data_IF_863191743278
#
_entry.id   IF_863191743278
#
_cell.length_a   1.000
_cell.length_b   1.000
_cell.length_c   1.000
_cell.angle_alpha   90.00
_cell.angle_beta   90.00
_cell.angle_gamma   90.00
#
_symmetry.space_group_name_H-M   'P 1'
#
loop_
_entity.id
_entity.type
_entity.pdbx_description
1 polymer ?
#
# COMPACT_ATOMS: atom_id res chain seq x y z
N UNK A 1 -12.56 -3.62 14.62
CA UNK A 1 -13.20 -4.22 13.21
C UNK A 1 -11.95 -4.21 12.47
N UNK A 2 -12.07 -4.76 11.56
CA UNK A 2 -11.94 -4.66 10.15
C UNK A 2 -11.59 -3.30 9.86
N UNK A 3 -9.95 -2.17 9.48
CA UNK A 3 -9.98 -0.72 9.41
C UNK A 3 -11.01 -0.31 8.33
N UNK A 4 -11.00 -1.49 7.13
CA UNK A 4 -12.51 -1.09 5.79
C UNK A 4 -13.33 -0.43 6.75
N UNK A 5 -13.96 -1.85 7.24
CA UNK A 5 -15.21 -1.90 7.67
C UNK A 5 -15.51 -0.12 8.47
N UNK A 6 -14.68 -0.18 9.51
CA UNK A 6 -14.49 0.80 10.19
C UNK A 6 -14.36 2.29 9.58
N UNK A 7 -14.09 2.68 8.69
CA UNK A 7 -13.59 3.51 7.60
C UNK A 7 -14.79 4.01 6.90
N UNK A 8 -15.51 2.48 6.74
CA UNK A 8 -16.83 2.71 5.79
C UNK A 8 -18.30 3.28 6.97
N UNK A 9 -17.89 3.08 8.22
CA UNK A 9 -19.17 3.47 9.04
C UNK A 9 -18.82 5.00 9.74
N UNK A 10 -17.44 5.25 9.88
CA UNK A 10 -17.26 6.80 9.75
C UNK A 10 -16.80 7.78 8.90
N UNK A 11 -16.82 7.23 7.50
CA UNK A 11 -17.13 8.07 6.25
C UNK A 11 -18.43 8.39 6.14
N UNK A 12 -19.51 7.46 6.87
CA UNK A 12 -20.90 7.81 6.73
C UNK A 12 -21.90 7.91 7.65
N UNK A 13 -21.01 8.67 8.81
CA UNK A 13 -21.27 8.57 10.31
C UNK A 13 -22.63 9.04 10.21
N UNK A 14 -23.07 10.27 9.99
CA UNK A 14 -23.95 11.35 10.07
C UNK A 14 -25.46 10.30 9.14
N UNK A 15 -25.03 10.40 7.79
CA UNK A 15 -25.91 9.28 7.26
C UNK A 15 -26.37 8.28 7.81
N UNK A 16 -25.91 7.09 8.73
CA UNK A 16 -26.01 6.09 9.52
C UNK A 16 -27.07 6.85 10.26
N UNK A 17 -26.37 7.59 11.04
CA UNK A 17 -27.12 8.15 12.76
C UNK A 17 -28.48 8.64 12.12
N UNK A 18 -28.55 9.49 11.01
CA UNK A 18 -29.86 10.33 10.98
C UNK A 18 -30.88 9.31 9.71
N UNK A 19 -30.38 8.00 9.23
CA UNK A 19 -31.47 7.11 8.71
C UNK A 19 -31.75 6.16 9.09
N UNK A 20 -31.01 5.68 10.49
CA UNK A 20 -31.81 4.19 10.82
C UNK A 20 -32.80 4.44 12.20
N UNK A 21 -33.53 2.90 12.42
CA UNK A 21 -34.10 3.22 13.15
C UNK A 21 -33.49 2.21 14.56
N UNK A 22 -32.95 2.92 15.56
CA UNK A 22 -32.32 2.39 16.26
C UNK A 22 -32.83 1.73 16.97
N UNK A 23 -33.83 1.54 17.69
CA UNK A 23 -34.75 0.76 18.44
C UNK A 23 -34.85 -0.79 17.45
N UNK A 24 -35.22 -0.92 16.41
CA UNK A 24 -35.03 -1.76 15.58
C UNK A 24 -34.47 -2.47 15.59
N UNK A 25 -33.42 -2.14 15.39
CA UNK A 25 -32.04 -2.94 14.50
C UNK A 25 -31.31 -3.25 16.28
N UNK A 26 -31.23 -2.58 17.45
CA UNK A 26 -30.83 -2.72 18.73
C UNK A 26 -31.63 -4.32 18.70
N UNK A 27 -33.02 -4.50 18.67
CA UNK A 27 -33.87 -5.43 18.49
C UNK A 27 -33.61 -6.36 18.00
N UNK A 28 -33.31 -6.58 16.60
CA UNK A 28 -32.31 -7.20 15.97
C UNK A 28 -30.98 -8.08 16.47
N UNK A 29 -29.88 -7.14 16.89
CA UNK A 29 -28.95 -7.51 17.54
C UNK A 29 -28.68 -8.36 18.70
N UNK A 30 -29.51 -7.83 19.55
CA UNK A 30 -30.05 -8.99 20.79
C UNK A 30 -30.63 -9.97 19.96
N UNK A 31 -31.33 -10.27 19.63
CA UNK A 31 -31.77 -11.29 18.95
C UNK A 31 -30.78 -12.34 18.14
N UNK A 32 -30.29 -11.69 17.82
CA UNK A 32 -29.16 -12.67 16.61
C UNK A 32 -27.88 -12.80 17.69
N UNK A 33 -27.55 -12.89 18.92
CA UNK A 33 -27.08 -12.98 19.94
C UNK A 33 -25.47 -12.38 19.86
N UNK A 34 -25.64 -11.94 19.28
CA UNK A 34 -24.20 -10.33 19.14
C UNK A 34 -24.22 -9.81 19.92
N UNK A 35 -25.15 -8.87 20.52
CA UNK A 35 -25.44 -7.95 22.08
C UNK A 35 -26.06 -8.33 23.31
N UNK A 36 -25.28 -7.95 24.23
CA UNK A 36 -26.29 -8.47 25.36
C UNK A 36 -27.12 -7.46 25.57
N UNK A 37 -28.10 -7.65 26.74
CA UNK A 37 -29.48 -6.97 27.01
C UNK A 37 -28.58 -5.70 27.77
N UNK A 38 -27.69 -5.67 28.96
CA UNK A 38 -26.89 -4.66 28.71
C UNK A 38 -26.68 -3.67 27.90
N UNK A 39 -26.05 -4.53 26.78
CA UNK A 39 -25.91 -3.11 25.70
C UNK A 39 -26.72 -2.26 24.91
N UNK A 40 -28.11 -2.90 24.93
CA UNK A 40 -28.99 -2.10 24.29
C UNK A 40 -29.98 -1.61 24.99
N UNK A 41 -29.60 -1.73 26.46
CA UNK A 41 -29.64 -0.95 27.34
C UNK A 41 -29.33 0.39 27.61
N UNK A 42 -27.98 0.28 27.22
CA UNK A 42 -27.11 1.33 27.02
C UNK A 42 -27.05 2.23 26.37
N UNK A 43 -27.66 1.43 25.01
CA UNK A 43 -27.62 2.54 23.90
C UNK A 43 -29.08 3.12 23.99
N UNK A 44 -30.29 2.46 24.50
CA UNK A 44 -31.35 3.00 24.37
C UNK A 44 -31.98 3.52 25.51
N UNK A 45 -31.44 3.87 26.72
CA UNK A 45 -31.72 4.62 28.13
C UNK A 45 -30.30 5.65 27.84
N UNK A 46 -29.75 5.44 27.32
CA UNK A 46 -28.54 6.71 27.08
C UNK A 46 -29.36 8.15 27.09
N UNK A 47 -28.48 8.83 27.89
CA UNK A 47 -28.93 10.77 28.13
C UNK A 47 -27.60 11.20 27.51
N UNK A 48 -28.11 12.20 26.40
CA UNK A 48 -29.93 12.44 26.23
C UNK A 48 -30.45 11.58 25.39
N UNK A 49 -31.96 11.59 25.61
CA UNK A 49 -32.41 10.58 25.42
C UNK A 49 -32.97 10.71 23.40
N UNK A 50 -32.30 11.87 23.11
CA UNK A 50 -32.17 12.31 21.89
C UNK A 50 -32.08 11.35 20.24
N UNK A 51 -32.47 11.27 19.73
CA UNK A 51 -32.24 10.62 18.42
C UNK A 51 -30.75 10.31 17.80
N UNK A 52 -30.64 12.03 17.72
CA UNK A 52 -28.93 11.79 17.91
C UNK A 52 -28.06 10.80 18.58
N UNK A 53 -28.25 11.34 19.59
CA UNK A 53 -27.37 10.73 20.89
C UNK A 53 -27.53 9.31 20.79
N UNK A 54 -28.74 9.07 20.45
CA UNK A 54 -28.69 7.38 20.51
C UNK A 54 -28.34 6.63 19.08
N UNK A 55 -28.45 7.36 18.31
CA UNK A 55 -27.38 7.18 17.00
C UNK A 55 -26.05 6.99 17.04
N UNK A 56 -25.88 8.06 17.57
CA UNK A 56 -23.83 8.21 17.72
C UNK A 56 -23.47 6.47 18.85
N UNK A 57 -24.26 7.03 19.99
CA UNK A 57 -24.42 5.68 21.09
C UNK A 57 -24.34 4.33 20.15
N UNK A 58 -25.30 3.78 19.30
CA UNK A 58 -25.57 2.69 18.84
C UNK A 58 -23.97 2.23 17.57
N UNK A 59 -23.72 3.76 17.20
CA UNK A 59 -22.16 3.51 16.27
C UNK A 59 -21.26 3.18 16.93
N UNK A 60 -21.43 4.10 17.83
CA UNK A 60 -19.76 3.88 19.30
C UNK A 60 -19.79 1.78 19.60
N UNK A 61 -21.14 1.45 19.66
CA UNK A 61 -21.02 0.41 19.60
C UNK A 61 -21.29 -0.86 18.94
N UNK A 62 -21.59 -0.52 18.02
CA UNK A 62 -21.16 -1.29 16.55
C UNK A 62 -19.25 -1.08 16.46
N UNK A 63 -19.16 -0.25 16.71
CA UNK A 63 -17.59 -0.25 15.97
C UNK A 63 -16.74 -1.11 17.39
N UNK A 64 -17.45 -0.97 18.32
CA UNK A 64 -16.79 -1.79 19.78
C UNK A 64 -16.87 -2.85 19.59
N UNK A 65 -17.74 -3.45 19.60
CA UNK A 65 -18.35 -5.12 19.47
C UNK A 65 -17.78 -5.40 18.17
N UNK A 66 -16.74 -5.00 16.84
CA UNK A 66 -15.99 -5.65 16.07
C UNK A 66 -16.74 -5.91 14.58
N UNK A 67 -16.13 -6.97 14.06
CA UNK A 67 -16.47 -7.40 12.74
C UNK A 67 -17.38 -8.29 12.78
N UNK A 68 -17.92 -9.17 13.40
CA UNK A 68 -18.94 -9.63 13.82
C UNK A 68 -20.50 -8.88 13.80
N UNK A 69 -20.16 -8.16 14.76
CA UNK A 69 -21.60 -7.14 14.96
C UNK A 69 -21.79 -6.19 13.69
N UNK A 70 -20.80 -5.62 12.93
CA UNK A 70 -20.62 -5.40 11.68
C UNK A 70 -21.37 -6.45 10.26
N UNK A 71 -20.94 -7.42 10.24
CA UNK A 71 -21.26 -8.37 9.58
C UNK A 71 -23.18 -8.50 10.32
N UNK A 72 -23.60 -8.88 10.96
CA UNK A 72 -24.96 -8.99 11.36
C UNK A 72 -25.64 -7.56 11.25
N UNK A 73 -25.46 -6.51 11.44
CA UNK A 73 -25.75 -5.22 11.07
C UNK A 73 -25.59 -4.62 9.78
N UNK A 74 -25.09 -5.42 8.64
CA UNK A 74 -24.95 -5.35 7.16
C UNK A 74 -26.01 -6.84 6.77
N UNK A 75 -26.34 -7.55 7.07
CA UNK A 75 -27.04 -8.68 7.09
C UNK A 75 -28.84 -7.99 7.30
N UNK A 76 -28.77 -7.72 8.70
CA UNK A 76 -29.95 -6.93 9.15
C UNK A 76 -30.67 -5.78 8.51
N UNK A 77 -29.55 -4.79 7.62
CA UNK A 77 -29.82 -4.07 6.68
C UNK A 77 -30.20 -4.41 5.74
N UNK A 78 -29.39 -5.49 4.93
CA UNK A 78 -29.89 -6.24 3.72
C UNK A 78 -31.25 -7.44 3.63
N UNK A 79 -31.66 -7.80 4.67
CA UNK A 79 -32.78 -8.02 5.02
C UNK A 79 -33.88 -7.33 5.24
N UNK A 80 -33.66 -5.98 5.53
CA UNK A 80 -35.07 -4.83 5.74
C UNK A 80 -35.03 -3.91 4.43
N UNK A 81 -34.47 -4.66 3.22
CA UNK A 81 -34.37 -3.75 1.73
C UNK A 81 -35.73 -3.34 1.28
N UNK A 82 -36.75 -3.78 2.20
CA UNK A 82 -38.06 -3.38 1.89
C UNK A 82 -38.67 -1.74 2.10
N UNK A 83 -37.62 -1.17 2.54
CA UNK A 83 -37.28 0.33 3.09
C UNK A 83 -36.33 0.94 2.01
N UNK A 84 -36.94 1.97 1.69
CA UNK A 84 -36.11 2.85 0.64
C UNK A 84 -34.82 3.59 0.69
N UNK A 85 -35.10 3.92 2.53
CA UNK A 85 -34.19 4.80 3.28
C UNK A 85 -32.74 3.86 3.57
N UNK A 86 -32.70 2.76 3.94
CA UNK A 86 -31.86 1.64 4.01
C UNK A 86 -31.16 1.21 2.74
N UNK A 87 -31.73 1.49 1.43
CA UNK A 87 -31.56 1.31 -0.15
C UNK A 87 -30.35 2.18 0.19
N UNK A 88 -30.09 3.21 0.01
CA UNK A 88 -29.05 4.39 0.21
C UNK A 88 -27.79 4.06 1.23
N UNK A 89 -28.43 3.59 2.58
CA UNK A 89 -27.25 3.28 3.26
C UNK A 89 -26.33 1.87 2.98
N UNK A 90 -26.83 1.24 2.01
CA UNK A 90 -26.77 -0.27 1.59
C UNK A 90 -25.40 0.41 0.48
N UNK A 91 -25.78 0.89 -0.39
CA UNK A 91 -25.03 1.69 -1.37
C UNK A 91 -23.91 2.18 -0.87
N UNK A 92 -24.39 3.24 0.48
CA UNK A 92 -22.97 3.92 1.30
C UNK A 92 -22.38 3.20 1.56
N UNK A 93 -22.67 1.98 2.27
CA UNK A 93 -21.48 1.04 2.88
C UNK A 93 -21.08 -0.11 1.74
N UNK A 94 -21.19 0.47 0.60
CA UNK A 94 -20.38 -0.46 0.09
C UNK A 94 -20.86 -1.90 0.09
N UNK A 95 -21.92 -2.12 0.55
CA UNK A 95 -22.68 -3.34 1.00
C UNK A 95 -22.60 -4.43 -0.40
N UNK A 96 -21.97 -5.47 -0.82
CA UNK A 96 -22.18 -6.21 -2.11
C UNK A 96 -23.32 -6.81 -2.33
N UNK A 97 -24.14 -6.99 -3.19
CA UNK A 97 -25.44 -8.01 -3.41
C UNK A 97 -24.40 -9.56 -3.67
N UNK A 98 -24.46 -10.21 -2.83
CA UNK A 98 -23.77 -11.42 -2.86
C UNK A 98 -25.08 -12.46 -2.78
N UNK A 99 -25.90 -12.64 -3.54
CA UNK A 99 -26.83 -13.73 -4.01
C UNK A 99 -26.71 -15.24 -3.28
N UNK A 100 -26.88 -15.93 -2.52
CA UNK A 100 -27.26 -16.94 -2.21
C UNK A 100 -27.35 -17.10 -0.49
N UNK A 101 -27.98 -18.27 -0.42
CA UNK A 101 -28.32 -18.67 1.22
C UNK A 101 -27.81 -19.68 1.57
N UNK A 102 -27.66 -19.72 2.41
CA UNK A 102 -27.28 -21.59 3.15
C UNK A 102 -25.72 -21.41 3.71
N UNK A 103 -25.26 -22.33 4.71
CA UNK A 103 -24.01 -22.42 5.24
C UNK A 103 -23.17 -23.26 5.10
N UNK A 104 -21.66 -22.69 5.14
CA UNK A 104 -20.60 -23.49 4.63
C UNK A 104 -19.19 -22.69 5.52
N UNK A 105 -18.37 -23.66 6.33
CA UNK A 105 -17.27 -23.51 6.70
C UNK A 105 -16.44 -22.90 5.80
N UNK A 106 -15.13 -22.08 6.39
CA UNK A 106 -14.12 -21.58 6.06
C UNK A 106 -13.33 -21.85 5.12
N UNK A 107 -12.42 -21.16 3.92
CA UNK A 107 -11.19 -21.30 3.93
C UNK A 107 -10.52 -19.79 3.53
N UNK A 108 -9.38 -19.83 3.57
CA UNK A 108 -8.72 -18.93 3.00
C UNK A 108 -8.81 -18.12 1.65
N UNK A 109 -8.75 -17.02 1.05
CA UNK A 109 -7.97 -16.46 0.16
C UNK A 109 -9.11 -15.16 -0.16
N UNK A 110 -8.35 -13.72 -0.66
CA UNK A 110 -8.73 -12.53 -0.93
C UNK A 110 -8.79 -12.75 -2.34
N UNK A 111 -9.68 -12.15 -3.41
CA UNK A 111 -9.47 -12.10 -4.75
C UNK A 111 -9.50 -10.36 -4.92
N UNK A 112 -8.74 -9.77 -5.74
CA UNK A 112 -9.03 -8.53 -6.00
C UNK A 112 -10.01 -7.82 -7.24
N UNK A 113 -10.52 -7.28 -6.68
CA UNK A 113 -11.48 -6.42 -7.74
C UNK A 113 -11.21 -6.17 -9.21
N UNK A 114 -11.97 -6.10 -10.29
CA UNK A 114 -11.62 -5.54 -11.50
C UNK A 114 -13.17 -5.62 -12.03
N UNK A 115 -13.95 -4.73 -12.12
CA UNK A 115 -14.90 -4.43 -13.66
C UNK A 115 -15.48 -5.38 -14.45
N UNK A 116 -16.44 -5.88 -14.55
CA UNK A 116 -17.47 -5.65 -15.67
C UNK A 116 -16.66 -6.08 -16.99
N UNK A 117 -17.72 -6.69 -17.50
CA UNK A 117 -18.78 -6.64 -18.40
C UNK A 117 -20.05 -7.91 -18.84
N UNK A 118 -20.95 -7.08 -19.67
CA UNK A 118 -21.79 -8.01 -19.97
C UNK A 118 -21.64 -8.55 -21.24
N UNK A 119 -22.09 -9.60 -21.63
CA UNK A 119 -23.65 -10.59 -21.43
C UNK A 119 -24.00 -11.43 -22.34
N UNK A 120 -24.72 -12.34 -22.48
CA UNK A 120 -26.00 -13.27 -23.15
C UNK A 120 -25.82 -14.95 -22.87
N UNK A 121 -27.44 -15.41 -22.69
CA UNK A 121 -27.92 -16.14 -22.17
C UNK A 121 -27.38 -17.40 -23.17
N UNK A 122 -27.53 -19.10 -23.35
CA UNK A 122 -28.50 -19.72 -23.92
C UNK A 122 -28.59 -21.15 -23.19
N UNK A 123 -29.51 -21.92 -22.79
CA UNK A 123 -29.11 -23.53 -22.52
C UNK A 123 -28.60 -24.30 -23.64
N UNK A 124 -27.81 -25.35 -22.56
CA UNK A 124 -28.31 -26.78 -22.27
C UNK A 124 -27.50 -27.53 -22.21
N UNK A 125 -28.48 -28.85 -21.80
CA UNK A 125 -28.00 -30.19 -20.81
C UNK A 125 -27.50 -30.81 -22.28
N UNK A 126 -26.38 -32.12 -21.51
CA UNK A 126 -26.23 -33.28 -21.53
C UNK A 126 -25.02 -33.68 -21.30
N UNK A 127 -24.87 -35.20 -20.67
CA UNK A 127 -23.99 -35.52 -19.77
C UNK A 127 -23.01 -37.58 -20.56
N UNK A 128 -22.42 -37.98 -19.80
CA UNK A 128 -21.82 -39.14 -20.15
C UNK A 128 -20.50 -38.90 -19.96
N UNK A 129 -19.12 -39.28 -19.31
CA UNK A 129 -18.94 -40.53 -18.15
C UNK A 129 -18.02 -41.55 -18.99
N UNK A 130 -17.47 -42.66 -18.32
CA UNK A 130 -16.58 -43.28 -18.44
C UNK A 130 -15.16 -43.43 -19.96
N UNK A 131 -13.95 -43.31 -18.81
CA UNK A 131 -13.38 -44.15 -18.08
C UNK A 131 -12.04 -44.98 -18.34
N UNK A 132 -11.39 -44.50 -17.52
CA UNK A 132 -9.99 -45.41 -16.74
C UNK A 132 -9.31 -46.32 -18.21
N UNK A 133 -7.44 -46.08 -17.65
CA UNK A 133 -6.53 -47.18 -17.80
C UNK A 133 -5.76 -46.54 -18.91
N UNK A 134 -4.52 -47.68 -19.18
CA UNK A 134 -3.46 -47.52 -18.41
C UNK A 134 -1.73 -47.76 -18.97
N UNK A 135 -0.60 -46.77 -18.09
CA UNK A 135 0.22 -47.35 -18.22
C UNK A 135 1.40 -47.07 -19.70
N UNK A 136 2.71 -46.63 -19.58
CA UNK A 136 3.59 -46.93 -20.06
C UNK A 136 4.58 -48.16 -20.18
N UNK A 137 5.56 -48.00 -21.09
CA UNK A 137 6.58 -48.03 -20.92
C UNK A 137 7.89 -47.74 -22.13
N UNK A 138 8.68 -47.54 -21.56
CA UNK A 138 10.17 -46.59 -22.32
C UNK A 138 10.40 -47.12 -23.45
N UNK A 139 11.00 -46.33 -24.54
CA UNK A 139 11.88 -46.82 -25.68
C UNK A 139 12.62 -45.71 -26.05
N UNK A 140 13.92 -45.99 -26.27
CA UNK A 140 15.06 -44.96 -26.73
C UNK A 140 15.89 -45.17 -27.82
N UNK A 141 15.50 -44.13 -28.65
CA UNK A 141 17.00 -43.75 -29.71
C UNK A 141 16.48 -42.50 -30.64
N UNK A 142 17.61 -41.75 -30.38
CA UNK A 142 17.41 -40.38 -31.22
C UNK A 142 18.74 -40.59 -32.38
N UNK A 143 18.84 -41.04 -33.23
CA UNK A 143 20.25 -40.95 -34.31
C UNK A 143 19.54 -41.04 -35.72
N UNK A 144 20.48 -39.30 -36.27
CA UNK A 144 20.69 -39.17 -37.46
C UNK A 144 19.45 -39.43 -38.79
N UNK A 145 19.05 -38.28 -39.02
CA UNK A 145 18.75 -37.70 -40.73
C UNK A 145 19.35 -36.43 -40.69
N UNK A 146 20.60 -36.17 -41.69
CA UNK A 146 20.59 -36.12 -43.01
C UNK A 146 19.84 -35.09 -43.60
N UNK A 147 20.23 -34.50 -43.89
CA UNK A 147 19.09 -33.60 -45.32
C UNK A 147 19.51 -34.07 -46.07
N UNK A 148 18.20 -34.01 -47.21
CA UNK A 148 18.34 -34.43 -48.76
C UNK A 148 17.83 -33.43 -49.40
N UNK A 149 18.60 -32.75 -50.13
CA UNK A 149 18.12 -31.36 -51.26
C UNK A 149 17.80 -32.14 -52.15
N UNK A 150 16.67 -31.45 -52.93
CA UNK A 150 15.84 -31.82 -54.11
C UNK A 150 16.45 -31.76 -55.44
N UNK A 151 16.56 -32.32 -56.24
CA UNK A 151 17.02 -32.39 -57.30
C UNK A 151 16.09 -32.05 -58.88
N UNK A 152 16.93 -30.88 -59.65
CA UNK A 152 16.12 -30.45 -60.95
C UNK A 152 16.81 -29.29 -61.60
N UNK A 153 17.86 -29.89 -62.57
CA UNK A 153 17.95 -28.82 -64.05
C UNK A 153 18.56 -29.68 -64.73
N UNK A 154 17.88 -29.54 -66.01
CA UNK A 154 18.87 -30.31 -67.35
C UNK A 154 20.08 -28.85 -67.88
N UNK A 155 20.86 -29.50 -68.56
CA UNK A 155 20.35 -29.60 -69.89
C UNK A 155 22.00 -30.13 -71.32
N UNK A 156 21.46 -30.56 -72.08
CA UNK A 156 22.31 -30.39 -73.73
C UNK A 156 23.69 -31.63 -73.29
N UNK A 157 23.36 -32.49 -74.67
CA UNK A 157 23.59 -32.03 -76.25
C UNK A 157 24.80 -33.69 -75.96
N UNK A 158 25.15 -34.05 -77.08
CA UNK A 158 26.00 -34.41 -78.01
C UNK A 158 26.76 -35.97 -77.99
N UNK A 159 26.76 -36.60 -79.36
CA UNK A 159 27.64 -37.64 -79.45
C UNK A 159 28.51 -37.55 -80.99
N UNK A 160 29.50 -38.01 -81.78
CA UNK A 160 29.66 -39.25 -81.61
C UNK A 160 31.23 -40.16 -81.03
N UNK A 161 32.23 -40.34 -81.69
CA UNK A 161 32.44 -41.33 -83.04
C UNK A 161 33.51 -42.08 -82.46
N UNK A 162 33.67 -43.12 -83.30
CA UNK A 162 34.76 -43.87 -83.87
C UNK A 162 34.55 -45.14 -84.34
N UNK A 163 35.24 -45.81 -85.54
CA UNK A 163 34.41 -46.70 -86.54
C UNK A 163 35.57 -47.67 -86.17
N UNK A 164 35.17 -49.10 -87.13
CA UNK A 164 36.12 -49.49 -87.12
C UNK A 164 35.34 -50.69 -88.54
N UNK A 165 35.57 -50.92 -90.07
CA UNK A 165 35.05 -50.87 -91.13
C UNK A 165 35.58 -52.72 -91.46
N UNK A 166 34.95 -53.08 -92.85
CA UNK A 166 34.70 -53.72 -93.96
C UNK A 166 33.91 -55.12 -93.29
N UNK A 167 32.47 -54.75 -92.57
CA UNK A 167 31.26 -55.32 -92.66
C UNK A 167 30.19 -54.51 -92.92
N UNK A 168 29.45 -55.03 -94.14
CA UNK A 168 28.06 -54.46 -94.33
C UNK A 168 27.14 -54.41 -93.64
N UNK A 169 26.67 -53.06 -92.95
CA UNK A 169 25.87 -52.87 -91.74
C UNK A 169 24.28 -52.87 -92.87
N UNK A 170 23.42 -54.26 -92.62
CA UNK A 170 22.30 -53.77 -93.04
C UNK A 170 21.96 -53.62 -94.59
N UNK A 171 20.77 -54.19 -95.40
CA UNK A 171 20.48 -54.43 -96.64
C UNK A 171 20.54 -53.00 -97.38
N UNK A 172 20.55 -51.86 -96.33
CA UNK A 172 20.87 -50.23 -96.86
C UNK A 172 21.83 -50.20 -97.42
N UNK A 173 23.25 -50.10 -96.32
CA UNK A 173 24.51 -50.01 -96.85
C UNK A 173 25.22 -50.79 -97.83
N UNK A 174 24.64 -52.02 -98.36
CA UNK A 174 24.84 -52.61 -99.44
C UNK A 174 24.30 -52.45 -100.88
N UNK A 175 22.85 -51.74 -100.34
CA UNK A 175 22.45 -50.87 -101.77
C UNK A 175 22.92 -49.87 -102.04
N UNK A 176 23.48 -48.83 -101.34
CA UNK A 176 24.00 -47.51 -101.42
C UNK A 176 25.55 -48.18 -101.86
N UNK A 177 26.25 -48.76 -101.02
CA UNK A 177 27.52 -49.43 -101.40
C UNK A 177 27.62 -49.60 -103.55
N UNK A 178 26.03 -50.32 -103.37
CA UNK A 178 26.31 -51.03 -105.31
C UNK A 178 25.96 -49.93 -106.07
N UNK A 179 25.53 -48.64 -105.56
CA UNK A 179 24.78 -47.01 -106.37
C UNK A 179 26.44 -46.61 -106.42
N UNK A 180 27.03 -46.87 -105.46
CA UNK A 180 28.02 -45.80 -105.46
C UNK A 180 29.51 -46.59 -106.68
N UNK A 181 29.38 -48.10 -106.29
CA UNK A 181 29.87 -48.89 -107.12
C UNK A 181 29.73 -48.88 -109.24
N UNK A 182 28.40 -48.98 -108.92
CA UNK A 182 28.08 -48.64 -110.72
C UNK A 182 27.78 -47.07 -111.07
N UNK A 183 28.43 -46.23 -110.11
CA UNK A 183 28.90 -44.39 -110.42
C UNK A 183 30.34 -44.27 -111.10
N UNK A 184 30.60 -43.40 -112.36
CA UNK A 184 31.53 -43.36 -112.48
C UNK A 184 32.17 -41.63 -111.88
N UNK A 185 32.69 -41.69 -111.11
CA UNK A 185 32.89 -40.26 -109.98
C UNK A 185 33.31 -39.21 -110.91
N UNK A 186 33.77 -39.66 -112.50
CA UNK A 186 33.84 -37.96 -113.20
C UNK A 186 33.16 -37.79 -114.00
N UNK A 187 31.89 -38.61 -114.08
CA UNK A 187 30.85 -38.64 -115.15
C UNK A 187 29.44 -38.42 -114.61
N UNK A 188 29.36 -38.64 -113.72
CA UNK A 188 27.34 -38.79 -112.69
C UNK A 188 26.62 -39.62 -113.80
N UNK A 189 27.10 -40.69 -114.63
CA UNK A 189 25.94 -40.98 -115.92
C UNK A 189 26.88 -42.94 -114.79
N UNK A 190 25.33 -43.41 -114.35
CA UNK A 190 25.02 -45.05 -113.81
C UNK A 190 25.69 -45.65 -115.32
N UNK A 191 26.18 -46.62 -115.09
CA UNK A 191 26.04 -48.12 -115.88
C UNK A 191 24.93 -48.67 -115.36
N UNK A 192 23.53 -48.84 -115.99
CA UNK A 192 22.33 -49.28 -115.71
C UNK A 192 22.59 -50.62 -115.60
N UNK A 193 23.98 -51.36 -116.19
CA UNK A 193 23.92 -52.84 -116.46
C UNK A 193 24.92 -53.57 -115.50
N UNK A 194 26.05 -52.72 -114.81
CA UNK A 194 26.17 -53.31 -113.59
C UNK A 194 25.35 -53.02 -112.26
N UNK A 195 24.61 -51.85 -112.76
CA UNK A 195 23.33 -51.86 -111.17
C UNK A 195 22.94 -52.58 -111.06
N UNK A 196 22.14 -53.23 -112.07
CA UNK A 196 20.85 -54.34 -112.44
C UNK A 196 21.39 -55.58 -112.12
N UNK A 197 23.13 -55.52 -112.54
CA UNK A 197 23.52 -56.92 -111.80
C UNK A 197 23.94 -57.02 -110.93
N UNK A 198 24.24 -55.88 -109.71
CA UNK A 198 24.09 -55.88 -108.19
C UNK A 198 23.50 -55.57 -107.71
N UNK A 199 22.13 -55.21 -108.08
CA UNK A 199 21.05 -55.31 -107.63
C UNK A 199 20.24 -56.89 -107.59
N UNK A 200 20.48 -57.99 -108.81
CA UNK A 200 20.08 -59.14 -109.08
C UNK A 200 20.43 -60.02 -107.91
N UNK A 201 22.20 -59.43 -107.65
CA UNK A 201 22.56 -60.56 -106.42
C UNK A 201 22.52 -59.75 -104.83
N UNK A 202 22.06 -58.70 -104.55
CA UNK A 202 21.25 -58.23 -103.61
C UNK A 202 19.41 -58.67 -103.34
N UNK A 203 19.08 -58.76 -104.86
CA UNK A 203 17.58 -59.11 -104.11
C UNK A 203 17.35 -60.52 -103.94
N UNK A 204 17.91 -61.92 -103.97
CA UNK A 204 17.97 -63.09 -103.00
C UNK A 204 18.38 -62.49 -101.36
N UNK A 205 19.16 -61.69 -100.91
CA UNK A 205 19.30 -61.25 -99.68
C UNK A 205 18.09 -60.22 -99.61
N UNK A 206 17.38 -59.28 -99.98
CA UNK A 206 16.78 -58.97 -99.84
C UNK A 206 15.16 -59.99 -99.68
N UNK A 207 15.08 -60.17 -100.47
CA UNK A 207 14.13 -61.70 -100.62
C UNK A 207 14.21 -62.41 -99.10
N UNK A 208 15.38 -63.05 -98.55
CA UNK A 208 15.91 -64.17 -97.50
C UNK A 208 15.02 -62.99 -96.17
N UNK A 209 16.28 -61.29 -96.33
CA UNK A 209 15.59 -60.63 -95.40
C UNK A 209 13.56 -59.89 -94.96
N UNK A 210 13.03 -60.26 -96.19
CA UNK A 210 12.05 -60.15 -96.18
C UNK A 210 10.95 -61.30 -95.82
N UNK A 211 11.61 -62.32 -96.46
CA UNK A 211 10.97 -63.78 -95.68
C UNK A 211 11.12 -64.00 -94.39
N UNK A 212 12.48 -63.24 -93.64
CA UNK A 212 12.38 -63.61 -92.18
C UNK A 212 12.27 -62.28 -91.58
N UNK A 213 11.81 -60.81 -92.07
CA UNK A 213 10.69 -60.42 -91.14
C UNK A 213 9.46 -60.73 -91.59
N UNK A 214 8.90 -61.33 -92.47
CA UNK A 214 7.78 -62.15 -92.88
C UNK A 214 7.15 -63.33 -91.61
N UNK A 215 8.19 -63.98 -91.74
CA UNK A 215 8.65 -65.11 -90.76
C UNK A 215 8.21 -64.61 -89.12
N UNK A 216 9.57 -63.57 -88.64
CA UNK A 216 9.17 -63.02 -87.36
C UNK A 216 7.77 -62.40 -87.06
N UNK A 217 7.04 -61.40 -88.13
CA UNK A 217 6.01 -60.85 -88.02
C UNK A 217 4.64 -61.50 -87.95
N UNK A 218 4.47 -63.05 -89.07
CA UNK A 218 3.25 -63.58 -88.98
C UNK A 218 3.44 -64.66 -87.05
N UNK A 219 4.90 -64.79 -87.27
CA UNK A 219 5.07 -65.06 -85.52
C UNK A 219 4.81 -64.26 -85.05
N UNK A 220 4.90 -62.90 -84.79
CA UNK A 220 4.08 -61.93 -83.76
C UNK A 220 3.10 -61.34 -83.74
N UNK A 221 2.39 -62.21 -84.45
CA UNK A 221 1.10 -62.18 -83.99
C UNK A 221 0.87 -63.20 -82.83
N UNK A 222 0.20 -62.60 -81.96
CA UNK A 222 -0.06 -63.54 -80.45
C UNK A 222 -1.20 -64.83 -81.21
N UNK A 223 -0.33 -65.61 -81.74
CA UNK A 223 -0.78 -67.30 -82.14
C UNK A 223 -0.92 -68.60 -81.47
N UNK A 224 -0.56 -67.73 -79.87
CA UNK A 224 -0.97 -68.77 -78.47
C UNK A 224 -2.42 -67.98 -77.88
N UNK A 225 -3.16 -68.66 -77.56
CA UNK A 225 -4.14 -68.15 -76.22
C UNK A 225 -3.78 -67.75 -74.94
N UNK A 226 -2.59 -68.71 -74.67
CA UNK A 226 -1.37 -68.46 -73.84
C UNK A 226 -1.02 -67.04 -73.55
N UNK A 227 -0.57 -66.01 -74.98
CA UNK A 227 0.29 -64.98 -74.69
C UNK A 227 -0.95 -64.21 -74.47
N UNK A 228 -1.68 -64.22 -75.45
CA UNK A 228 -3.21 -63.19 -75.38
C UNK A 228 -3.66 -63.15 -73.75
N UNK A 229 -3.39 -64.50 -72.43
CA UNK A 229 -4.10 -64.61 -71.30
C UNK A 229 -2.92 -64.10 -70.77
N UNK A 230 -1.73 -64.27 -70.87
CA UNK A 230 -0.62 -63.57 -69.87
C UNK A 230 -0.68 -62.23 -70.08
N UNK A 231 -1.04 -61.82 -71.36
CA UNK A 231 -1.10 -60.06 -71.65
C UNK A 231 -2.06 -59.94 -70.65
N UNK A 232 -3.42 -60.39 -71.12
CA UNK A 232 -4.34 -59.95 -69.84
C UNK A 232 -4.07 -59.74 -68.30
N UNK A 233 -3.55 -61.16 -67.61
CA UNK A 233 -3.07 -61.30 -66.38
C UNK A 233 -1.89 -60.22 -65.82
N UNK A 234 -0.99 -59.81 -66.74
CA UNK A 234 -0.28 -58.85 -66.77
C UNK A 234 -0.41 -57.17 -66.73
N UNK A 235 -1.40 -57.30 -67.82
CA UNK A 235 -2.82 -56.22 -67.69
C UNK A 235 -2.98 -55.43 -66.00
N UNK A 236 -3.61 -57.09 -65.33
CA UNK A 236 -4.61 -57.32 -64.26
C UNK A 236 -3.86 -56.49 -63.24
N UNK A 237 -2.70 -57.15 -63.01
CA UNK A 237 -1.84 -57.29 -62.28
C UNK A 237 -1.28 -55.50 -62.39
N UNK A 238 -1.04 -54.94 -63.61
CA UNK A 238 -0.50 -53.54 -63.38
C UNK A 238 -1.69 -52.68 -63.21
N UNK A 239 -3.04 -52.95 -63.53
CA UNK A 239 -4.18 -52.47 -62.79
C UNK A 239 -4.20 -52.48 -61.37
N UNK A 240 -3.90 -53.48 -61.17
CA UNK A 240 -3.92 -53.71 -59.10
C UNK A 240 -2.77 -52.45 -58.61
N UNK A 241 -1.52 -52.70 -59.12
CA UNK A 241 -0.46 -52.34 -58.77
C UNK A 241 -0.65 -50.57 -58.91
N UNK A 242 -1.15 -49.76 -60.03
CA UNK A 242 -1.12 -48.64 -60.18
C UNK A 242 -2.80 -48.27 -59.14
N UNK A 243 -3.49 -49.26 -58.54
CA UNK A 243 -4.56 -48.94 -58.12
C UNK A 243 -4.13 -48.90 -56.41
N UNK A 244 -2.98 -49.51 -55.83
CA UNK A 244 -2.63 -49.39 -54.59
C UNK A 244 -1.59 -48.37 -54.38
N UNK A 245 -1.44 -47.92 -56.15
CA UNK A 245 -0.01 -46.81 -55.96
C UNK A 245 -0.80 -45.71 -55.64
N UNK A 246 -2.12 -45.33 -56.08
CA UNK A 246 -3.07 -44.56 -55.99
C UNK A 246 -3.83 -44.25 -54.68
N UNK A 247 -4.04 -45.36 -54.27
CA UNK A 247 -4.35 -45.15 -52.71
C UNK A 247 -3.31 -45.06 -51.68
N UNK A 248 -1.87 -45.42 -51.70
CA UNK A 248 -0.55 -44.84 -51.56
C UNK A 248 -0.59 -42.84 -51.51
N UNK A 249 -0.47 -42.67 -52.52
CA UNK A 249 -0.68 -41.53 -53.00
C UNK A 249 -1.58 -40.58 -52.52
N UNK A 250 -3.12 -41.14 -52.58
CA UNK A 250 -3.99 -40.46 -51.59
C UNK A 250 -3.82 -40.36 -50.29
N UNK A 251 -3.04 -41.34 -49.36
CA UNK A 251 -2.78 -41.81 -48.09
C UNK A 251 -1.10 -40.88 -47.82
N UNK A 252 -0.87 -40.58 -48.36
CA UNK A 252 0.49 -39.46 -48.57
C UNK A 252 -0.34 -38.04 -48.33
N UNK A 253 -1.39 -37.62 -49.44
CA UNK A 253 -1.64 -36.56 -49.51
C UNK A 253 -2.47 -35.97 -48.57
N UNK A 254 -3.30 -37.41 -47.68
CA UNK A 254 -3.72 -36.88 -46.47
C UNK A 254 -2.94 -36.76 -45.38
N UNK A 255 -1.81 -37.56 -45.26
CA UNK A 255 -0.60 -37.06 -44.16
C UNK A 255 -0.34 -35.88 -44.42
N UNK A 256 0.15 -35.21 -45.28
CA UNK A 256 0.80 -34.20 -45.61
C UNK A 256 -0.73 -33.01 -45.06
N UNK A 257 -1.46 -33.09 -45.80
CA UNK A 257 -2.61 -31.77 -45.10
C UNK A 257 -3.13 -32.28 -43.69
N UNK A 258 -2.72 -33.60 -43.11
CA UNK A 258 -2.86 -33.52 -41.36
C UNK A 258 -1.55 -32.57 -40.53
N UNK A 259 -0.50 -33.06 -41.77
CA UNK A 259 0.73 -32.09 -41.32
C UNK A 259 0.81 -30.47 -41.28
N UNK A 260 0.28 -30.06 -42.47
CA UNK A 260 0.28 -28.97 -42.68
C UNK A 260 -0.66 -28.12 -41.65
N UNK A 261 -1.73 -28.95 -40.89
CA UNK A 261 -2.64 -28.69 -39.87
C UNK A 261 -2.17 -28.52 -38.72
N UNK A 262 -1.47 -29.45 -38.47
CA UNK A 262 -0.53 -29.28 -37.32
C UNK A 262 0.19 -28.60 -36.91
N UNK A 263 1.33 -28.12 -37.95
CA UNK A 263 1.96 -26.91 -38.18
C UNK A 263 1.23 -25.79 -37.60
N UNK A 264 0.30 -25.79 -38.63
CA UNK A 264 -0.65 -24.09 -38.45
C UNK A 264 -1.17 -24.05 -36.48
N UNK A 265 -1.46 -25.46 -36.75
CA UNK A 265 -1.92 -25.19 -34.67
C UNK A 265 -0.36 -24.89 -33.92
N UNK A 266 0.53 -25.53 -34.15
CA UNK A 266 1.74 -25.50 -33.44
C UNK A 266 2.13 -23.84 -33.27
N UNK A 267 1.81 -23.22 -34.39
CA UNK A 267 2.12 -21.51 -34.55
C UNK A 267 1.19 -20.60 -33.83
N UNK A 268 -0.25 -20.88 -34.30
CA UNK A 268 -1.31 -20.69 -33.15
C UNK A 268 -1.09 -21.09 -31.68
N UNK A 269 -0.64 -22.16 -31.23
CA UNK A 269 0.10 -22.12 -30.41
C UNK A 269 1.17 -21.12 -29.83
N UNK A 270 2.11 -21.82 -30.19
CA UNK A 270 3.63 -20.14 -29.98
C UNK A 270 3.02 -18.58 -29.86
N UNK A 271 2.31 -18.34 -30.63
CA UNK A 271 1.94 -16.96 -30.59
C UNK A 271 0.89 -16.68 -29.57
N UNK A 272 -0.05 -17.68 -29.19
CA UNK A 272 -0.88 -17.50 -28.04
C UNK A 272 0.33 -17.48 -26.78
N UNK A 273 0.96 -18.44 -26.55
CA UNK A 273 2.48 -18.56 -25.62
C UNK A 273 2.92 -17.43 -25.52
N UNK A 274 3.54 -16.59 -26.52
CA UNK A 274 4.14 -15.70 -26.77
C UNK A 274 3.34 -14.46 -26.03
N UNK A 275 2.14 -13.96 -26.48
CA UNK A 275 1.15 -13.08 -25.90
C UNK A 275 0.53 -13.50 -24.26
N UNK A 276 0.74 -14.56 -24.14
CA UNK A 276 0.84 -14.94 -22.73
C UNK A 276 1.93 -14.67 -21.86
N UNK A 277 2.88 -14.72 -22.30
CA UNK A 277 4.27 -14.52 -21.71
C UNK A 277 4.40 -12.84 -21.25
N UNK A 278 3.85 -11.85 -22.15
CA UNK A 278 4.09 -10.94 -22.55
C UNK A 278 2.89 -9.96 -21.74
N UNK A 279 1.41 -10.48 -21.16
CA UNK A 279 1.01 -10.45 -20.32
C UNK A 279 0.76 -10.50 -18.62
N UNK A 280 1.95 -11.54 -18.51
CA UNK A 280 2.75 -12.36 -17.44
C UNK A 280 3.68 -10.93 -16.95
N UNK A 281 4.94 -10.59 -18.32
CA UNK A 281 5.80 -9.25 -17.92
C UNK A 281 4.78 -8.08 -17.56
N UNK A 282 4.59 -7.68 -18.27
CA UNK A 282 3.63 -6.85 -17.53
C UNK A 282 2.81 -6.32 -16.45
N UNK A 283 2.34 -7.75 -15.91
CA UNK A 283 1.85 -7.96 -14.44
C UNK A 283 2.72 -7.94 -13.77
N UNK A 284 4.13 -8.86 -13.88
CA UNK A 284 5.18 -9.03 -13.23
C UNK A 284 5.57 -7.07 -13.24
N UNK A 285 5.75 -5.70 -13.88
CA UNK A 285 6.22 -4.60 -14.29
C UNK A 285 4.79 -4.18 -13.01
N UNK A 286 3.97 -4.40 -13.30
CA UNK A 286 2.24 -3.32 -13.08
C UNK A 286 2.83 -3.82 -10.93
N UNK A 287 3.05 -5.08 -10.97
CA UNK A 287 3.32 -5.57 -9.43
C UNK A 287 4.49 -4.83 -9.11
N UNK A 288 5.50 -5.04 -9.35
CA UNK A 288 6.72 -4.22 -9.05
C UNK A 288 6.41 -2.88 -8.53
N UNK A 289 6.17 -1.90 -9.57
CA UNK A 289 5.09 -0.66 -9.41
C UNK A 289 4.48 0.05 -8.32
N UNK A 290 3.58 -1.31 -7.79
CA UNK A 290 2.78 -1.45 -6.64
C UNK A 290 3.57 -1.64 -5.18
N UNK A 291 4.87 -2.67 -5.61
CA UNK A 291 5.48 -2.90 -4.33
C UNK A 291 6.16 -1.55 -4.19
N UNK A 292 7.23 -0.85 -4.92
CA UNK A 292 7.45 0.29 -5.06
C UNK A 292 6.92 1.36 -4.19
N UNK A 293 5.84 1.84 -4.65
CA UNK A 293 4.90 2.34 -3.93
C UNK A 293 4.46 2.19 -2.52
N UNK A 294 4.58 0.95 -2.46
CA UNK A 294 4.10 0.63 -0.94
C UNK A 294 4.95 0.88 0.12
N UNK A 295 6.41 0.53 -0.37
CA UNK A 295 7.53 1.68 0.26
C UNK A 295 7.56 2.55 0.21
N UNK A 296 7.74 3.36 -0.75
CA UNK A 296 7.80 5.16 -0.36
C UNK A 296 6.16 5.25 0.75
N UNK A 297 5.14 4.77 0.30
CA UNK A 297 4.40 5.16 1.57
C UNK A 297 4.35 4.15 2.99
N UNK A 298 4.91 3.15 3.01
CA UNK A 298 5.67 2.93 4.37
C UNK A 298 7.01 3.61 4.68
N UNK A 299 7.79 4.48 4.54
CA UNK A 299 8.72 5.56 4.30
C UNK A 299 8.00 6.17 4.84
N UNK A 300 6.73 7.22 4.06
CA UNK A 300 6.52 8.38 4.64
C UNK A 300 5.19 8.11 5.82
N UNK A 301 5.00 6.88 6.12
CA UNK A 301 4.38 6.58 7.24
C UNK A 301 5.22 6.69 8.57
N UNK A 302 6.31 6.05 7.93
CA UNK A 302 8.00 6.22 9.71
C UNK A 302 8.30 6.83 9.81
N UNK A 303 7.85 8.46 8.57
CA UNK A 303 8.38 10.18 8.71
C UNK A 303 7.26 10.63 9.42
N UNK A 304 6.14 10.13 9.28
CA UNK A 304 4.66 10.70 10.65
C UNK A 304 5.33 10.02 11.39
N UNK A 305 5.41 9.02 12.03
CA UNK A 305 5.96 8.44 13.59
C UNK A 305 7.11 9.01 13.95
N UNK A 306 8.17 9.43 13.75
CA UNK A 306 8.86 10.11 13.88
C UNK A 306 8.84 11.48 14.46
N UNK A 307 7.58 12.36 13.39
CA UNK A 307 7.33 13.88 13.58
C UNK A 307 6.50 13.67 14.64
N UNK A 308 5.46 12.97 15.03
CA UNK A 308 4.66 12.70 16.19
C UNK A 308 5.24 12.18 17.43
N UNK A 309 6.06 11.48 17.49
CA UNK A 309 7.25 11.39 18.95
C UNK A 309 7.62 12.84 18.93
N UNK A 310 8.52 13.41 18.33
CA UNK A 310 8.72 14.74 18.56
C UNK A 310 8.25 15.55 19.17
N UNK A 311 6.58 15.60 18.48
CA UNK A 311 5.59 16.43 19.05
C UNK A 311 5.07 15.67 20.67
N UNK A 312 5.24 14.63 20.48
CA UNK A 312 5.32 14.58 22.08
C UNK A 312 6.18 14.39 23.01
N UNK A 313 7.20 14.91 23.15
CA UNK A 313 8.26 14.78 23.70
C UNK A 313 8.60 16.64 24.09
N UNK A 314 8.19 17.17 22.73
CA UNK A 314 7.57 18.88 23.20
C UNK A 314 6.64 18.82 24.22
N UNK A 315 5.82 18.43 24.36
CA UNK A 315 4.31 18.42 24.39
C UNK A 315 4.78 18.04 25.91
N UNK A 316 5.80 16.68 26.60
CA UNK A 316 5.90 16.49 27.55
C UNK A 316 6.89 17.45 28.58
N UNK A 317 7.79 18.04 27.79
CA UNK A 317 8.94 19.11 28.25
C UNK A 317 7.56 20.27 28.53
N UNK A 318 6.91 20.90 27.98
CA UNK A 318 5.45 22.02 28.02
C UNK A 318 4.72 21.37 29.53
N UNK A 319 4.50 19.99 29.26
CA UNK A 319 3.83 19.68 30.82
C UNK A 319 4.69 20.07 32.19
N UNK A 320 6.05 19.58 32.16
CA UNK A 320 7.13 19.79 33.27
C UNK A 320 7.19 21.23 33.25
N UNK A 321 7.18 22.27 32.51
CA UNK A 321 7.77 23.47 32.56
C UNK A 321 6.16 24.08 32.96
N UNK A 322 5.18 23.77 33.30
CA UNK A 322 3.62 23.70 33.23
C UNK A 322 3.87 23.52 35.39
N UNK A 323 4.10 22.29 35.02
CA UNK A 323 4.06 21.57 36.42
C UNK A 323 5.07 22.77 37.18
N UNK A 324 6.37 22.97 37.43
CA UNK A 324 7.50 23.76 37.80
C UNK A 324 6.66 25.41 37.93
N UNK A 325 5.63 25.60 37.05
CA UNK A 325 5.39 27.01 36.98
C UNK A 325 4.45 26.97 38.34
N UNK A 326 3.22 26.08 38.21
CA UNK A 326 2.16 25.61 39.54
C UNK A 326 2.70 25.62 40.96
N UNK A 327 3.85 25.32 41.07
CA UNK A 327 4.82 25.31 41.92
C UNK A 327 5.14 26.49 42.36
N UNK A 328 5.76 27.52 41.36
CA UNK A 328 6.27 28.73 41.53
C UNK A 328 5.42 29.45 42.26
N UNK A 329 3.92 29.14 41.33
CA UNK A 329 2.64 29.95 41.68
C UNK A 329 2.29 29.77 43.06
N UNK A 330 2.32 28.63 43.02
CA UNK A 330 1.62 28.42 44.71
C UNK A 330 2.97 28.50 45.80
N UNK A 331 3.77 28.69 45.73
CA UNK A 331 5.29 29.15 46.66
C UNK A 331 4.91 30.87 46.74
N UNK A 332 4.39 31.03 45.77
CA UNK A 332 3.96 32.81 46.12
C UNK A 332 2.68 33.32 46.24
N UNK A 333 1.75 32.29 46.05
CA UNK A 333 0.20 32.46 47.12
C UNK A 333 0.52 32.37 48.28
N UNK A 334 1.34 31.81 48.97
CA UNK A 334 1.80 30.87 50.33
C UNK A 334 2.10 32.45 50.45
N UNK A 335 3.61 32.51 50.00
CA UNK A 335 4.47 34.31 50.67
C UNK A 335 3.61 35.64 50.65
N UNK A 336 2.24 35.51 49.87
CA UNK A 336 1.42 36.43 49.92
C UNK A 336 0.18 36.40 51.06
N UNK A 337 0.26 35.24 51.42
CA UNK A 337 -0.66 34.91 52.81
C UNK A 337 -0.33 35.15 54.04
N UNK A 338 1.28 35.01 53.82
CA UNK A 338 2.64 35.38 55.15
C UNK A 338 2.48 36.32 54.81
N UNK A 339 3.16 37.44 54.00
CA UNK A 339 2.53 39.06 54.32
C UNK A 339 1.08 39.62 54.44
N UNK A 340 0.26 39.05 53.98
CA UNK A 340 -0.89 39.65 54.26
C UNK A 340 -1.53 39.42 55.84
N UNK A 341 -0.89 38.31 56.25
CA UNK A 341 -1.17 37.86 58.04
C UNK A 341 -0.49 39.00 58.64
N UNK A 342 1.16 38.97 58.45
CA UNK A 342 2.07 40.01 58.96
C UNK A 342 1.46 41.87 58.73
N UNK A 343 0.67 41.95 58.04
CA UNK A 343 0.24 43.21 57.65
C UNK A 343 -0.90 43.45 58.45
N UNK A 344 -1.89 42.40 59.06
CA UNK A 344 -3.02 42.42 59.75
C UNK A 344 -2.56 42.36 61.16
N UNK A 345 -1.02 42.05 61.36
CA UNK A 345 -0.85 41.83 62.95
C UNK A 345 0.09 43.07 63.11
N UNK A 346 0.37 43.57 61.60
CA UNK A 346 1.27 45.49 62.44
C UNK A 346 -0.25 45.91 61.97
N UNK A 347 -1.40 45.94 61.72
CA UNK A 347 -2.34 46.90 61.55
C UNK A 347 -3.17 46.63 63.20
N UNK A 348 -3.05 45.79 63.70
CA UNK A 348 -3.58 45.83 65.03
C UNK A 348 -2.14 46.28 66.23
N UNK A 349 -1.70 45.76 65.77
CA UNK A 349 -0.10 46.63 66.52
C UNK A 349 -0.18 47.76 66.71
N UNK A 350 -0.56 48.68 65.47
CA UNK A 350 -1.04 50.31 65.10
C UNK A 350 -1.75 50.69 65.89
N UNK A 351 -2.99 49.61 65.78
CA UNK A 351 -4.42 50.82 66.23
C UNK A 351 -3.89 50.32 68.01
N UNK A 352 -3.23 49.20 68.76
CA UNK A 352 -3.43 49.16 69.72
C UNK A 352 -2.42 50.54 70.85
N UNK A 353 -1.08 50.70 69.74
CA UNK A 353 -0.44 51.72 70.18
C UNK A 353 -0.75 53.01 69.97
N UNK A 354 -2.17 53.46 68.81
CA UNK A 354 -2.93 54.50 68.97
C UNK A 354 -3.41 54.48 70.12
N UNK A 355 -4.38 53.40 70.79
CA UNK A 355 -5.40 53.23 71.76
C UNK A 355 -4.27 54.10 73.22
N UNK A 356 -2.72 53.12 73.35
CA UNK A 356 -2.31 53.79 74.51
C UNK A 356 -1.82 55.26 74.59
N UNK A 357 -1.69 55.49 73.06
CA UNK A 357 -1.31 56.93 73.47
C UNK A 357 -2.29 57.72 73.38
N UNK A 358 -3.71 57.94 73.34
CA UNK A 358 -4.66 58.25 73.28
C UNK A 358 -4.90 58.52 74.90
N UNK A 359 -4.83 57.28 75.49
CA UNK A 359 -4.96 57.16 77.31
C UNK A 359 -3.80 58.07 77.59
N UNK A 360 -2.35 57.97 77.41
CA UNK A 360 -1.24 58.76 77.48
C UNK A 360 -1.96 60.57 77.60
N UNK A 361 -2.41 60.82 76.67
CA UNK A 361 -2.88 61.97 76.41
C UNK A 361 -3.81 62.61 77.54
N UNK A 362 -5.01 61.86 77.45
CA UNK A 362 -6.11 62.07 78.79
C UNK A 362 -5.37 62.37 80.12
N UNK A 363 -3.99 61.45 79.89
CA UNK A 363 -3.52 61.39 81.15
C UNK A 363 -2.89 62.53 81.48
N UNK A 364 -2.20 63.24 80.18
CA UNK A 364 -1.38 64.75 80.20
C UNK A 364 -2.39 65.91 80.59
N UNK A 365 -3.79 65.54 79.67
CA UNK A 365 -4.68 66.73 80.37
C UNK A 365 -5.50 66.89 81.13
N UNK A 366 -5.52 65.50 82.01
CA UNK A 366 -5.41 65.51 83.35
C UNK A 366 -4.52 66.29 84.52
N UNK A 367 -3.62 65.99 83.77
CA UNK A 367 -1.74 66.94 84.82
C UNK A 367 -2.00 67.95 84.37
N UNK A 368 -2.09 68.48 83.44
CA UNK A 368 -2.62 70.02 82.79
C UNK A 368 -3.57 70.91 83.45
N UNK A 369 -4.70 70.41 83.91
CA UNK A 369 -5.65 70.74 84.39
C UNK A 369 -5.42 71.10 85.93
N UNK A 370 -4.62 69.97 86.77
CA UNK A 370 -4.56 69.93 88.02
C UNK A 370 -3.32 70.79 87.95
N UNK A 371 -2.41 71.08 87.25
CA UNK A 371 -1.30 72.24 87.01
C UNK A 371 -1.47 73.44 87.10
N UNK A 372 -2.66 73.64 86.13
CA UNK A 372 -2.90 74.91 86.34
C UNK A 372 -4.50 75.73 87.38
N UNK A 373 -5.04 74.37 87.62
CA UNK A 373 -5.23 74.94 89.35
C UNK A 373 -4.29 75.06 90.28
N UNK A 374 -3.29 74.74 90.15
CA UNK A 374 -2.36 74.42 91.40
C UNK A 374 -1.64 76.06 91.02
N UNK A 375 -1.15 76.66 89.72
CA UNK A 375 -0.90 77.94 89.60
C UNK A 375 -1.56 79.25 89.56
N UNK A 376 -3.26 78.75 89.40
CA UNK A 376 -4.28 79.87 90.06
C UNK A 376 -3.98 79.88 91.91
N UNK A 377 -3.78 78.66 92.12
CA UNK A 377 -3.33 79.13 93.98
C UNK A 377 -2.12 79.59 93.84
N UNK A 378 -1.79 79.62 93.20
CA UNK A 378 -0.10 80.37 93.72
C UNK A 378 -0.44 81.56 93.50
N UNK A 379 -0.97 82.16 92.28
CA UNK A 379 -1.22 83.38 91.65
C UNK A 379 -1.78 84.23 93.24
N UNK A 380 -2.65 83.72 93.62
CA UNK A 380 -3.46 84.16 94.51
C UNK A 380 -2.91 84.59 95.67
N UNK A 381 -1.64 83.80 96.06
CA UNK A 381 -0.78 83.42 97.22
C UNK A 381 -0.21 84.49 96.96
N UNK A 382 0.86 85.12 95.73
CA UNK A 382 1.56 85.81 95.53
C UNK A 382 0.79 87.26 95.40
N UNK A 383 -0.27 87.05 95.01
CA UNK A 383 -1.44 88.55 94.86
C UNK A 383 -1.24 89.02 96.42
N UNK A 384 -1.76 88.01 97.57
CA UNK A 384 -1.60 88.21 98.54
C UNK A 384 -0.11 88.46 99.61
N UNK A 385 0.79 88.04 98.93
CA UNK A 385 2.05 88.00 99.70
C UNK A 385 2.27 89.40 99.53
N UNK A 386 2.11 90.30 97.82
CA UNK A 386 2.30 91.30 97.72
C UNK A 386 1.78 92.54 98.73
N UNK A 387 0.21 91.88 98.52
CA UNK A 387 -0.44 93.10 99.33
C UNK A 387 -0.02 93.22 100.82
N UNK A 388 0.64 92.21 101.12
CA UNK A 388 1.47 91.96 102.65
C UNK A 388 2.60 92.70 102.60
N UNK A 389 3.55 93.03 101.53
CA UNK A 389 4.58 93.65 101.53
C UNK A 389 4.41 94.93 101.11
N UNK A 390 2.93 95.37 100.35
CA UNK A 390 3.13 96.53 100.35
C UNK A 390 2.37 97.15 101.57
N UNK A 391 1.86 96.44 102.70
CA UNK A 391 1.75 96.88 104.00
C UNK A 391 2.65 97.20 104.61
N UNK A 392 3.91 95.91 104.89
CA UNK A 392 5.50 95.86 105.46
C UNK A 392 5.99 97.15 104.81
N UNK A 393 5.94 97.63 103.98
CA UNK A 393 6.92 98.46 103.67
C UNK A 393 6.47 100.37 103.84
N UNK A 394 5.71 100.17 104.72
CA UNK A 394 5.81 101.87 106.05
C UNK A 394 6.48 101.53 106.95
N UNK A 395 7.26 100.63 107.57
CA UNK A 395 8.06 100.42 108.56
C UNK A 395 9.17 100.18 108.63
N UNK A 396 10.00 101.10 109.38
CA UNK A 396 11.73 101.01 108.77
C UNK A 396 12.40 100.32 110.53
N UNK A 397 13.22 99.55 110.00
CA UNK A 397 14.97 99.80 110.51
C UNK A 397 14.86 98.89 112.25
N UNK A 398 16.18 98.47 112.20
CA UNK A 398 17.12 97.75 113.02
C UNK A 398 16.30 96.33 113.13
N UNK A 399 17.80 95.24 113.70
CA UNK A 399 18.75 95.75 113.57
C UNK A 399 19.64 94.04 113.24
N UNK A 400 20.95 93.98 112.80
CA UNK A 400 21.38 92.13 112.69
C UNK A 400 22.37 91.93 114.04
N UNK A 401 22.13 90.57 113.63
CA UNK A 401 23.33 89.11 114.02
C UNK A 401 22.82 87.82 113.39
N UNK A 402 23.41 86.68 113.10
CA UNK A 402 24.72 86.73 113.16
C UNK A 402 25.04 85.21 111.98
N UNK A 403 26.23 85.03 112.12
CA UNK A 403 26.65 83.97 111.10
C UNK A 403 27.04 82.65 111.48
N UNK A 404 26.19 81.74 110.32
CA UNK A 404 27.07 80.25 110.25
C UNK A 404 26.85 78.91 110.79
N UNK A 405 27.03 77.86 110.95
CA UNK A 405 27.42 77.62 109.04
C UNK A 405 27.24 75.90 108.67
N UNK A 406 27.45 75.93 107.52
CA UNK A 406 28.07 74.76 106.40
C UNK A 406 27.01 73.89 105.99
N UNK A 407 26.46 73.99 104.77
CA UNK A 407 26.38 72.82 103.81
C UNK A 407 25.40 71.59 103.66
N UNK A 408 25.26 70.44 103.37
CA UNK A 408 24.68 70.47 102.26
C UNK A 408 23.71 69.20 101.70
N UNK A 409 22.85 69.34 100.89
CA UNK A 409 22.04 68.23 100.46
C UNK A 409 21.69 68.03 99.01
N UNK A 410 22.31 68.53 98.13
CA UNK A 410 22.40 68.33 96.69
C UNK A 410 23.22 66.52 96.34
N UNK A 411 21.82 65.49 96.70
CA UNK A 411 21.59 64.65 95.97
C UNK A 411 20.60 64.67 95.06
N UNK A 412 21.36 64.16 93.88
CA UNK A 412 21.78 62.91 93.21
C UNK A 412 21.63 62.12 92.45
N UNK A 413 20.53 62.23 91.70
CA UNK A 413 19.54 61.32 90.98
C UNK A 413 19.53 61.89 89.25
N UNK A 414 20.68 62.20 88.66
CA UNK A 414 20.60 62.32 87.49
C UNK A 414 20.53 60.49 86.83
N UNK A 415 20.05 60.55 85.69
CA UNK A 415 20.38 59.48 84.70
C UNK A 415 20.16 58.18 84.47
N UNK A 416 18.46 57.38 85.03
CA UNK A 416 18.33 56.15 84.45
C UNK A 416 17.35 56.42 83.02
N UNK A 417 17.96 57.15 81.92
CA UNK A 417 16.79 56.90 81.05
C UNK A 417 17.48 55.54 80.26
N UNK A 418 16.39 54.80 80.26
CA UNK A 418 16.57 53.39 79.17
C UNK A 418 16.61 53.80 78.14
N UNK A 419 17.64 54.27 77.59
CA UNK A 419 17.93 54.66 75.94
C UNK A 419 18.51 53.26 75.84
N UNK A 420 17.74 52.18 74.98
CA UNK A 420 17.95 50.92 74.44
C UNK A 420 18.79 51.33 73.43
N UNK A 421 20.09 51.45 72.77
CA UNK A 421 20.10 51.39 71.99
C UNK A 421 20.31 49.55 71.06
N UNK A 422 19.30 50.17 70.13
CA UNK A 422 18.81 48.97 69.46
C UNK A 422 19.99 49.23 68.74
N UNK A 423 20.99 48.40 68.51
CA UNK A 423 21.96 47.98 67.08
C UNK A 423 21.18 47.82 66.59
N UNK A 424 20.19 47.80 65.39
CA UNK A 424 20.26 47.30 64.25
C UNK A 424 21.33 47.44 63.38
N UNK A 425 22.01 45.61 63.96
CA UNK A 425 22.74 45.38 62.91
C UNK A 425 21.74 44.38 62.27
N UNK A 426 22.44 44.64 60.89
CA UNK A 426 21.54 43.89 59.72
C UNK A 426 22.17 42.67 59.74
N UNK A 427 21.60 41.95 60.10
CA UNK A 427 22.42 39.97 59.52
C UNK A 427 21.89 40.04 58.86
N UNK A 428 22.19 40.45 57.19
CA UNK A 428 22.11 39.78 56.32
C UNK A 428 22.59 38.15 56.20
N UNK A 429 21.88 36.94 56.12
CA UNK A 429 22.61 35.47 55.84
C UNK A 429 23.69 35.44 54.39
N UNK A 430 24.42 35.58 55.12
CA UNK A 430 25.57 35.74 53.61
C UNK A 430 26.36 34.27 54.09
N UNK A 431 25.84 33.58 53.35
CA UNK A 431 25.79 31.75 53.19
C UNK A 431 25.21 30.98 52.38
N UNK A 432 25.19 31.26 51.12
CA UNK A 432 24.93 30.21 49.81
C UNK A 432 26.50 30.19 49.55
N UNK A 433 27.00 29.30 49.87
CA UNK A 433 27.99 28.66 49.45
C UNK A 433 28.21 28.09 48.13
N UNK A 434 28.57 28.77 47.07
CA UNK A 434 28.62 28.06 45.65
C UNK A 434 29.89 27.64 45.30
N UNK A 435 29.83 26.52 45.54
CA UNK A 435 30.91 25.20 46.09
C UNK A 435 30.47 23.73 45.46
N UNK A 436 30.11 23.98 44.64
CA UNK A 436 30.02 22.54 43.76
C UNK A 436 30.44 22.51 42.19
N UNK A 437 31.57 22.84 41.65
CA UNK A 437 32.13 22.95 40.44
C UNK A 437 32.63 21.51 40.26
N UNK A 438 31.69 20.96 39.58
CA UNK A 438 31.18 19.24 39.14
C UNK A 438 30.87 18.85 37.83
N UNK A 439 30.73 19.96 37.04
CA UNK A 439 30.53 20.14 35.54
C UNK A 439 31.61 20.81 34.16
N UNK A 440 31.73 20.49 33.28
CA UNK A 440 32.49 20.81 31.96
C UNK A 440 31.70 20.92 30.66
N UNK A 441 31.74 22.38 30.32
CA UNK A 441 31.98 22.70 28.96
C UNK A 441 30.43 23.65 28.40
N UNK A 442 30.59 24.08 27.49
CA UNK A 442 29.62 25.01 27.13
C UNK A 442 29.54 26.65 27.58
N UNK A 443 30.27 27.49 26.77
CA UNK A 443 30.20 28.05 25.71
C UNK A 443 28.59 28.24 25.40
N UNK A 444 27.80 29.60 25.83
CA UNK A 444 27.61 30.96 24.56
C UNK A 444 26.38 30.48 24.17
N UNK A 445 25.70 31.64 24.10
CA UNK A 445 25.35 32.75 23.18
C UNK A 445 24.58 33.92 23.76
N UNK A 446 24.86 34.93 23.56
CA UNK A 446 24.03 36.28 23.32
C UNK A 446 22.82 35.63 22.97
N UNK A 447 21.73 36.91 23.51
CA UNK A 447 21.23 38.09 23.37
C UNK A 447 21.47 39.18 24.40
#
# INVERSE_FOLDING_TARGET
>A
MNPHDEHAIRDNWELLKQELNIEEFVGKLVKAGVWSPHQSDFVLNSAPLDRDSKGQRFLETVVKSGSKCYQTFCNILRESKTNPRYETLIKALSIQHSVSPDSGVSYMGSPRQSTTLSSISTTSSMSLNVGACAENPSGDRNERMVSARAPWRADDLYHPDETDEDRPGTPAEAVHAAVQKASDATSGNLDMVTLEKELVKIAPTIADLFSKIHTQTTTVVATSEEELKKIREDNDRLRKTNRSLVEKLNSFQQKIIQLQLENKKLREFNDNEKTKQTQLDEKSSELDKLKEKLIEQKHLLEEKERELDMQLEKLQMVIIDNEEQKLKLASLEQLHEEGLREYEDQQYQIEELQKEKDQQKGQIEVLEEKQKMSEQILQRLEERLIMLEQRSNQKNKTRPRYYGPSRPWMNGMMEKSHHAQVKLQPQFPTDFSSSNIGGKGGKGWNV
#
